data_IF_300681290805
#
_entry.id   IF_300681290805
#
_cell.length_a   1.000
_cell.length_b   1.000
_cell.length_c   1.000
_cell.angle_alpha   90.00
_cell.angle_beta   90.00
_cell.angle_gamma   90.00
#
_symmetry.space_group_name_H-M   'P 1'
#
loop_
_entity.id
_entity.type
_entity.pdbx_description
1 polymer ?
#
# COMPACT_ATOMS: atom_id res chain seq x y z
N UNK A 1 33.98 55.28 1.99
CA UNK A 1 34.55 54.31 1.08
C UNK A 1 33.14 54.04 0.67
N UNK A 2 32.43 53.92 -0.35
CA UNK A 2 31.78 52.67 -0.66
C UNK A 2 31.55 51.56 -0.61
N UNK A 3 31.21 50.68 -0.49
CA UNK A 3 31.64 49.03 -0.74
C UNK A 3 31.24 48.60 -2.11
N UNK A 4 32.18 48.16 -2.43
CA UNK A 4 31.35 47.37 -3.92
C UNK A 4 31.23 46.37 -3.58
N UNK A 5 29.46 46.19 -4.74
CA UNK A 5 28.71 45.23 -4.80
C UNK A 5 29.25 44.33 -5.55
N UNK A 6 29.74 43.28 -5.71
CA UNK A 6 30.17 41.74 -6.14
C UNK A 6 28.50 41.82 -7.36
N UNK A 7 28.60 42.29 -8.31
CA UNK A 7 27.61 41.67 -9.61
C UNK A 7 28.48 39.93 -10.02
N UNK A 8 28.06 39.12 -9.56
CA UNK A 8 28.23 37.83 -9.94
C UNK A 8 27.94 38.07 -11.22
N UNK A 9 28.67 37.46 -12.73
CA UNK A 9 27.58 37.35 -13.33
C UNK A 9 27.17 36.17 -13.37
N UNK A 10 26.03 36.01 -15.21
CA UNK A 10 25.22 34.64 -15.18
C UNK A 10 25.89 33.74 -15.40
N UNK A 11 26.69 34.01 -16.30
CA UNK A 11 28.42 32.63 -16.09
C UNK A 11 28.94 31.89 -15.04
N UNK A 12 28.99 32.64 -14.08
CA UNK A 12 30.28 32.56 -12.65
C UNK A 12 28.77 31.95 -11.78
N UNK A 13 27.73 32.40 -11.80
CA UNK A 13 26.45 31.67 -11.07
C UNK A 13 26.41 30.18 -11.84
N UNK A 14 26.33 30.03 -13.11
CA UNK A 14 26.13 29.14 -13.36
C UNK A 14 27.01 27.74 -13.49
N UNK A 15 28.34 28.22 -13.20
CA UNK A 15 29.57 27.47 -12.55
C UNK A 15 29.90 26.98 -11.40
N UNK A 16 29.44 27.86 -10.48
CA UNK A 16 29.29 27.52 -8.94
C UNK A 16 27.97 26.67 -8.72
N UNK A 17 27.07 26.92 -9.46
CA UNK A 17 25.94 25.86 -9.33
C UNK A 17 25.84 24.35 -9.95
N UNK A 18 26.97 24.55 -11.06
CA UNK A 18 27.30 23.06 -11.56
C UNK A 18 28.07 22.47 -10.65
N UNK A 19 29.59 23.16 -10.40
CA UNK A 19 30.90 22.41 -9.25
C UNK A 19 29.95 22.27 -7.89
N UNK A 20 28.74 23.21 -7.41
CA UNK A 20 28.16 22.47 -6.63
C UNK A 20 27.16 21.10 -6.40
N UNK A 21 26.33 21.31 -7.57
CA UNK A 21 26.21 20.19 -8.00
C UNK A 21 26.98 18.87 -7.82
N UNK A 22 28.15 18.77 -8.93
CA UNK A 22 29.26 17.33 -8.89
C UNK A 22 29.67 17.54 -7.33
N UNK A 23 29.93 18.17 -6.71
CA UNK A 23 30.43 18.39 -5.46
C UNK A 23 29.64 17.47 -4.56
N UNK A 24 27.78 17.47 -4.52
CA UNK A 24 26.80 16.86 -4.09
C UNK A 24 27.18 15.28 -4.35
N UNK A 25 26.89 15.16 -6.11
CA UNK A 25 27.19 13.74 -6.34
C UNK A 25 28.37 13.12 -5.58
N UNK A 26 29.58 13.82 -6.06
CA UNK A 26 30.66 12.88 -5.68
C UNK A 26 30.93 13.21 -4.14
N UNK A 27 30.14 13.37 -3.35
CA UNK A 27 29.96 13.04 -1.77
C UNK A 27 29.22 11.95 -1.49
N UNK A 28 28.76 11.56 -2.14
CA UNK A 28 27.56 9.99 -2.55
C UNK A 28 26.25 10.89 -1.67
N UNK A 29 25.52 11.81 -2.07
CA UNK A 29 24.71 12.18 -1.58
C UNK A 29 24.78 12.10 0.23
N UNK A 30 23.83 13.74 0.40
CA UNK A 30 23.65 13.48 1.99
C UNK A 30 22.96 12.57 2.35
N UNK A 31 23.52 11.35 3.05
CA UNK A 31 22.37 10.81 3.30
C UNK A 31 21.14 11.40 4.12
N UNK A 32 20.12 11.63 4.27
CA UNK A 32 18.88 12.00 5.03
C UNK A 32 19.26 11.79 6.48
N UNK A 33 19.83 12.33 7.35
CA UNK A 33 19.49 11.85 8.51
C UNK A 33 18.76 11.75 9.08
N UNK A 34 17.86 10.62 9.64
CA UNK A 34 16.83 10.65 9.96
C UNK A 34 16.35 11.87 10.92
N UNK A 35 15.45 12.84 10.93
CA UNK A 35 15.51 14.00 11.64
C UNK A 35 14.76 13.26 12.83
N UNK A 36 15.84 13.96 13.85
CA UNK A 36 14.66 13.82 15.30
C UNK A 36 13.70 14.60 16.02
N UNK A 37 13.19 15.44 15.19
CA UNK A 37 12.17 16.27 15.12
C UNK A 37 10.86 15.37 15.03
N UNK A 38 9.94 15.70 15.90
CA UNK A 38 8.36 14.99 16.40
C UNK A 38 7.48 15.30 15.15
N UNK A 39 7.90 17.11 14.44
CA UNK A 39 6.67 17.31 13.47
C UNK A 39 7.62 16.79 12.06
N UNK A 40 8.82 16.17 12.00
CA UNK A 40 9.07 15.69 10.79
C UNK A 40 8.29 14.12 10.35
N UNK A 41 7.88 13.48 11.32
CA UNK A 41 7.67 11.98 11.50
C UNK A 41 6.49 12.27 10.78
N UNK A 42 6.49 11.32 9.52
CA UNK A 42 5.51 10.84 8.75
C UNK A 42 3.99 10.40 10.02
N UNK A 43 2.76 10.78 9.90
CA UNK A 43 1.65 10.35 10.44
C UNK A 43 0.94 9.68 9.44
N UNK A 44 0.94 8.23 10.00
CA UNK A 44 0.51 7.56 9.22
C UNK A 44 -1.16 6.90 9.55
N UNK A 45 -1.83 6.33 8.70
CA UNK A 45 -3.17 5.69 9.03
C UNK A 45 -3.27 4.33 8.57
N UNK A 46 -3.70 3.48 9.03
CA UNK A 46 -3.38 1.98 8.62
C UNK A 46 -4.98 1.52 8.40
N UNK A 47 -5.54 0.88 7.08
CA UNK A 47 -6.86 0.60 6.98
C UNK A 47 -6.28 -1.47 7.04
N UNK A 48 -7.49 -1.93 8.03
CA UNK A 48 -7.53 -3.49 7.69
C UNK A 48 -5.86 -3.57 8.70
N UNK A 49 -5.82 -4.19 10.11
CA UNK A 49 -5.14 -4.26 10.46
C UNK A 49 -4.57 -5.79 11.48
N UNK A 50 -5.57 -6.37 10.61
CA UNK A 50 -5.32 -7.76 11.04
C UNK A 50 -4.36 -9.10 9.98
N UNK A 51 -4.06 -9.71 10.36
CA UNK A 51 -3.71 -10.78 9.14
C UNK A 51 -2.65 -10.08 8.15
N UNK A 52 -2.44 -10.16 7.32
CA UNK A 52 -1.36 -9.26 6.02
C UNK A 52 -1.26 -7.86 6.90
N UNK A 53 -2.23 -7.02 7.08
CA UNK A 53 -2.17 -5.57 7.61
C UNK A 53 -1.47 -5.62 9.03
N UNK A 54 -1.22 -6.25 9.73
CA UNK A 54 -0.38 -6.60 10.88
C UNK A 54 0.53 -5.96 10.75
N UNK A 55 1.50 -7.35 9.80
CA UNK A 55 2.79 -6.74 8.78
C UNK A 55 2.88 -5.67 8.51
N UNK A 56 2.05 -5.03 7.59
CA UNK A 56 2.32 -3.83 6.44
C UNK A 56 2.18 -2.41 7.39
N UNK A 57 1.72 -2.42 8.60
CA UNK A 57 1.42 -1.75 10.10
C UNK A 57 2.84 -1.23 10.84
N UNK A 58 3.11 -3.22 10.93
CA UNK A 58 4.42 -3.01 11.75
C UNK A 58 5.70 -2.38 10.99
N UNK A 59 5.47 -2.54 9.09
CA UNK A 59 6.70 -2.42 8.88
C UNK A 59 6.56 -0.72 7.94
N UNK A 60 5.58 -0.18 8.15
CA UNK A 60 5.36 1.45 8.06
C UNK A 60 5.37 1.94 9.33
N UNK A 61 5.52 1.27 10.62
CA UNK A 61 5.43 2.36 11.66
C UNK A 61 7.51 2.54 11.97
N UNK A 62 8.09 2.07 11.40
CA UNK A 62 9.59 2.09 10.99
C UNK A 62 9.93 3.57 10.98
N UNK A 63 9.05 4.04 9.79
CA UNK A 63 9.40 5.06 8.62
C UNK A 63 8.35 6.17 9.54
N UNK A 64 7.36 6.22 10.21
CA UNK A 64 6.54 7.22 10.87
C UNK A 64 5.87 6.50 12.05
N UNK A 65 4.78 7.25 12.91
CA UNK A 65 3.80 6.92 13.71
C UNK A 65 2.90 6.37 12.91
N UNK A 66 2.35 5.64 14.31
CA UNK A 66 0.91 5.05 13.48
C UNK A 66 -0.01 6.13 14.15
N UNK A 67 -0.43 6.79 13.21
CA UNK A 67 -0.98 7.96 14.15
C UNK A 67 -2.28 7.35 14.37
N UNK A 68 -3.54 6.47 13.18
CA UNK A 68 -4.79 5.94 13.53
C UNK A 68 -4.55 4.58 12.70
N UNK A 69 -5.79 3.89 13.65
CA UNK A 69 -5.79 2.62 13.00
C UNK A 69 -7.20 2.23 12.30
N UNK A 70 -7.14 1.35 11.52
CA UNK A 70 -9.09 1.46 11.14
C UNK A 70 -9.19 -0.06 10.85
N UNK A 71 -10.04 -1.13 11.62
CA UNK A 71 -10.93 -2.26 11.27
C UNK A 71 -12.13 -2.77 12.00
N UNK A 72 -12.69 -3.45 10.91
CA UNK A 72 -13.95 -3.92 11.33
C UNK A 72 -14.04 -4.88 12.14
N UNK A 73 -13.21 -5.54 12.63
CA UNK A 73 -13.10 -6.09 13.78
C UNK A 73 -12.58 -5.60 14.71
N UNK A 74 -13.90 -5.50 16.13
CA UNK A 74 -13.75 -4.81 17.01
C UNK A 74 -12.26 -5.49 17.88
N UNK A 75 -11.71 -6.50 18.13
CA UNK A 75 -10.92 -7.59 18.48
C UNK A 75 -9.38 -6.96 17.61
N UNK A 76 -9.47 -6.86 16.53
CA UNK A 76 -8.46 -6.88 15.78
C UNK A 76 -7.97 -5.79 15.97
N UNK A 77 -9.01 -4.18 16.05
CA UNK A 77 -9.05 -3.29 16.33
C UNK A 77 -8.48 -2.52 17.78
N UNK A 78 -8.71 -3.13 18.67
CA UNK A 78 -8.33 -2.85 19.85
C UNK A 78 -7.12 -3.39 20.20
N UNK A 79 -6.66 -4.55 19.78
CA UNK A 79 -4.97 -5.11 19.84
C UNK A 79 -4.02 -4.22 19.10
N UNK A 80 -4.00 -3.57 17.73
CA UNK A 80 -3.72 -2.47 16.79
C UNK A 80 -3.39 -1.65 17.95
N UNK A 81 -4.58 -1.19 18.55
CA UNK A 81 -4.56 0.43 19.10
C UNK A 81 -3.59 0.04 20.13
N UNK A 82 -3.86 -0.85 20.89
CA UNK A 82 -2.77 -0.93 22.48
C UNK A 82 -1.30 -1.29 21.67
N UNK A 83 -0.82 -1.80 20.81
CA UNK A 83 0.54 -2.13 20.43
C UNK A 83 0.71 -0.87 19.93
N UNK A 84 0.52 -0.30 18.84
CA UNK A 84 0.86 1.28 18.05
C UNK A 84 0.88 2.16 19.09
N UNK A 85 -0.11 2.03 20.62
CA UNK A 85 -0.27 3.32 21.75
C UNK A 85 -1.23 4.32 20.78
N UNK A 86 -2.06 3.95 20.18
CA UNK A 86 -2.93 5.21 19.48
C UNK A 86 -4.40 5.02 20.10
N UNK A 87 -4.40 5.96 20.48
CA UNK A 87 -6.00 6.27 20.48
C UNK A 87 -7.25 6.47 19.70
N UNK A 88 -6.47 6.84 18.80
CA UNK A 88 -7.46 7.03 17.27
C UNK A 88 -7.77 5.78 16.37
N UNK A 89 -9.10 5.32 16.62
CA UNK A 89 -9.31 3.60 16.40
C UNK A 89 -11.03 3.83 15.61
N UNK A 90 -11.01 3.40 14.66
CA UNK A 90 -12.26 3.76 13.99
C UNK A 90 -12.11 2.66 13.42
N UNK A 91 -13.54 1.71 13.20
CA UNK A 91 -14.15 0.77 12.42
C UNK A 91 -14.80 0.89 11.03
N UNK A 92 -14.98 2.41 10.85
CA UNK A 92 -15.42 2.90 9.77
C UNK A 92 -13.91 3.90 8.70
N UNK A 93 -13.88 3.58 7.61
CA UNK A 93 -12.34 4.38 6.84
C UNK A 93 -12.99 5.78 7.00
N UNK A 94 -14.23 5.99 6.18
CA UNK A 94 -14.93 7.45 6.07
C UNK A 94 -14.74 8.27 7.61
N UNK A 95 -14.92 7.86 8.53
CA UNK A 95 -15.11 8.41 9.43
C UNK A 95 -13.73 9.08 10.18
N UNK A 96 -12.63 7.97 10.12
CA UNK A 96 -11.14 8.04 10.17
C UNK A 96 -10.73 9.31 9.47
N UNK A 97 -11.13 9.49 8.03
CA UNK A 97 -10.77 10.50 7.20
C UNK A 97 -10.89 11.65 7.37
N UNK A 98 -12.47 11.31 7.49
CA UNK A 98 -13.07 13.14 7.57
C UNK A 98 -12.60 13.38 8.69
N UNK A 99 -12.43 12.95 10.27
CA UNK A 99 -11.88 13.57 11.08
C UNK A 99 -10.54 13.81 11.31
N UNK A 100 -9.82 12.88 10.96
CA UNK A 100 -8.29 13.43 11.40
C UNK A 100 -7.45 13.21 9.65
N UNK A 101 -8.27 13.43 8.61
CA UNK A 101 -7.34 13.58 7.56
C UNK A 101 -6.08 14.50 7.59
N UNK A 102 -6.85 15.68 7.67
CA UNK A 102 -5.63 16.61 8.18
C UNK A 102 -4.33 16.73 8.66
N UNK A 103 -4.07 15.14 9.80
CA UNK A 103 -3.06 15.38 10.88
C UNK A 103 -2.72 13.84 9.78
N UNK A 104 -2.87 13.22 8.79
CA UNK A 104 -2.53 12.33 8.35
C UNK A 104 -1.37 12.15 6.91
N UNK A 105 -0.44 12.02 6.60
CA UNK A 105 0.80 11.99 5.72
C UNK A 105 0.49 11.22 4.78
N UNK A 106 0.13 9.54 5.35
CA UNK A 106 0.37 8.56 4.43
C UNK A 106 -0.70 7.71 5.32
N UNK A 107 -1.57 6.90 3.94
CA UNK A 107 -2.30 5.53 4.70
C UNK A 107 -1.55 4.45 3.76
N UNK A 108 -2.03 3.32 4.96
CA UNK A 108 -1.61 1.71 4.57
C UNK A 108 -2.99 1.00 4.24
N UNK A 109 -2.95 0.73 2.81
CA UNK A 109 -4.50 -0.05 2.87
C UNK A 109 -4.18 -1.56 2.72
N UNK A 110 -4.83 -2.54 3.70
CA UNK A 110 -4.39 -3.83 3.39
C UNK A 110 -5.48 -4.62 3.75
N UNK A 111 -6.83 -4.28 3.19
CA UNK A 111 -8.05 -4.61 3.53
C UNK A 111 -8.62 -5.86 2.62
N UNK A 112 -9.61 -6.72 2.52
CA UNK A 112 -9.76 -7.43 1.37
C UNK A 112 -10.09 -6.76 -0.03
N UNK A 113 -9.49 -7.27 -0.62
CA UNK A 113 -9.47 -6.78 -2.41
C UNK A 113 -10.76 -5.14 -2.69
N UNK A 114 -11.54 -5.80 -2.68
CA UNK A 114 -12.61 -4.94 -3.15
C UNK A 114 -12.81 -3.71 -1.96
N UNK A 115 -12.45 -3.56 -1.23
CA UNK A 115 -12.41 -2.35 -0.23
C UNK A 115 -10.95 -1.62 -0.79
N UNK A 116 -9.70 -2.19 -1.74
CA UNK A 116 -8.56 -1.52 -1.92
C UNK A 116 -9.06 0.15 -2.41
N UNK A 117 -9.66 0.45 -3.74
CA UNK A 117 -9.97 1.36 -3.95
C UNK A 117 -10.90 2.78 -3.69
N UNK A 118 -11.63 2.00 -3.33
CA UNK A 118 -12.58 3.05 -2.26
C UNK A 118 -11.91 3.99 -1.15
N UNK A 119 -11.51 2.99 -0.15
CA UNK A 119 -10.20 3.20 1.20
C UNK A 119 -9.15 4.45 0.20
N UNK A 120 -8.24 3.99 -0.84
CA UNK A 120 -7.26 4.59 -1.29
C UNK A 120 -7.67 5.45 -2.29
N UNK A 121 -8.59 5.74 -2.86
CA UNK A 121 -9.33 7.18 -3.82
C UNK A 121 -9.44 8.26 -2.49
N UNK A 122 -10.55 7.66 -1.78
CA UNK A 122 -10.64 8.67 -0.93
C UNK A 122 -9.36 9.68 -0.12
N UNK A 123 -8.15 8.75 0.20
CA UNK A 123 -7.39 9.03 1.04
C UNK A 123 -6.61 10.07 -0.05
N UNK A 124 -6.23 9.70 -1.39
CA UNK A 124 -5.47 10.16 -2.33
C UNK A 124 -5.99 11.52 -2.76
N UNK A 125 -7.72 11.31 -3.02
CA UNK A 125 -8.14 12.81 -3.38
C UNK A 125 -7.95 14.08 -2.63
N UNK A 126 -7.94 13.38 -0.64
CA UNK A 126 -7.37 14.06 0.10
C UNK A 126 -5.83 14.60 0.31
N UNK A 127 -5.46 14.29 -1.03
CA UNK A 127 -3.32 14.56 -1.00
C UNK A 127 -2.49 13.61 -0.02
N UNK A 128 -3.15 12.79 0.38
CA UNK A 128 -2.53 11.66 1.27
C UNK A 128 -1.32 10.66 0.22
N UNK A 129 -0.36 10.47 0.84
CA UNK A 129 0.18 9.10 0.04
C UNK A 129 -0.36 8.32 0.11
N UNK A 130 -0.46 7.08 -0.55
CA UNK A 130 -0.75 5.80 -0.28
C UNK A 130 -0.27 4.67 -0.48
N UNK A 131 0.05 3.85 0.49
CA UNK A 131 0.91 2.05 0.15
C UNK A 131 -0.58 0.95 0.12
N UNK A 132 -0.88 0.91 -0.78
CA UNK A 132 -2.02 -0.25 -0.67
C UNK A 132 -1.61 -1.53 -1.55
N UNK A 133 -1.86 -2.16 -0.97
CA UNK A 133 -1.80 -4.11 -0.78
C UNK A 133 -1.84 -4.22 -2.54
N UNK A 134 -1.70 -5.63 -2.70
CA UNK A 134 -1.89 -6.24 -3.99
C UNK A 134 -3.39 -7.21 -3.88
N UNK A 135 -3.77 -7.83 -4.72
CA UNK A 135 -3.93 -7.18 -5.99
C UNK A 135 -4.40 -5.50 -5.70
N UNK A 136 -4.03 -4.59 -7.01
CA UNK A 136 -3.81 -3.06 -6.75
C UNK A 136 -5.71 -2.62 -6.13
N UNK A 137 -6.20 -3.73 -6.95
CA UNK A 137 -7.82 -3.05 -7.15
C UNK A 137 -8.79 -4.27 -6.81
N UNK A 138 -9.41 -4.66 -7.22
CA UNK A 138 -10.68 -5.34 -7.59
C UNK A 138 -10.89 -5.70 -8.65
N UNK A 139 -11.70 -4.72 -9.70
CA UNK A 139 -11.45 -4.57 -11.12
C UNK A 139 -10.62 -3.51 -11.61
N UNK A 140 -9.91 -4.14 -12.64
CA UNK A 140 -8.94 -3.32 -13.25
C UNK A 140 -9.32 -1.86 -13.91
N UNK A 141 -10.24 -1.23 -13.76
CA UNK A 141 -10.89 -0.14 -14.51
C UNK A 141 -10.40 0.95 -12.97
N UNK A 142 -10.94 0.60 -11.65
CA UNK A 142 -10.36 0.75 -10.32
C UNK A 142 -8.71 0.90 -10.71
N UNK A 143 -7.66 0.37 -10.61
CA UNK A 143 -6.40 0.64 -10.31
C UNK A 143 -6.08 1.67 -11.61
N UNK A 144 -6.73 1.76 -12.79
CA UNK A 144 -6.17 2.76 -13.62
C UNK A 144 -6.73 4.34 -13.05
N UNK A 145 -8.36 4.29 -12.43
CA UNK A 145 -8.46 5.76 -11.90
C UNK A 145 -7.73 5.76 -10.73
N UNK A 146 -7.24 4.94 -9.79
CA UNK A 146 -6.31 5.28 -8.78
C UNK A 146 -4.79 6.08 -9.59
N UNK A 147 -4.51 5.28 -11.03
CA UNK A 147 -3.16 5.72 -11.60
C UNK A 147 -3.58 7.66 -12.04
N UNK A 148 -5.26 7.61 -12.25
CA UNK A 148 -5.09 9.00 -12.76
C UNK A 148 -5.19 9.58 -11.74
N UNK A 149 -5.63 9.27 -10.44
CA UNK A 149 -6.44 10.28 -9.22
C UNK A 149 -4.12 10.53 -8.32
N UNK A 150 -3.53 9.42 -8.31
CA UNK A 150 -1.71 9.99 -7.65
C UNK A 150 -1.61 11.15 -8.97
N UNK A 151 -1.85 10.94 -10.25
CA UNK A 151 -1.27 12.18 -10.80
C UNK A 151 -1.68 13.49 -11.13
N UNK A 152 -3.40 13.35 -10.72
CA UNK A 152 -3.74 14.58 -10.55
C UNK A 152 -3.48 15.10 -9.25
N UNK A 153 -3.71 14.55 -8.05
CA UNK A 153 -3.21 15.36 -6.72
C UNK A 153 -2.10 15.06 -6.10
N UNK A 154 -0.72 15.00 -7.37
CA UNK A 154 0.52 14.59 -6.81
C UNK A 154 0.86 13.61 -6.02
N UNK A 155 0.37 12.97 -5.85
CA UNK A 155 0.86 12.12 -4.75
C UNK A 155 1.54 10.51 -5.08
N UNK A 156 2.48 10.74 -3.86
CA UNK A 156 3.14 9.30 -3.72
C UNK A 156 2.64 7.58 -3.77
N UNK A 157 2.74 7.05 -4.65
CA UNK A 157 1.89 5.55 -4.67
C UNK A 157 2.75 4.56 -4.53
N UNK A 158 2.37 3.79 -3.60
CA UNK A 158 3.32 2.28 -3.95
C UNK A 158 2.38 0.72 -3.72
N UNK A 159 2.37 -0.01 -4.82
CA UNK A 159 1.42 -1.09 -4.53
C UNK A 159 2.31 -2.31 -3.75
N UNK A 160 1.75 -3.02 -2.93
CA UNK A 160 2.08 -3.55 -1.58
C UNK A 160 2.69 -4.97 -2.55
N UNK A 161 3.56 -5.23 -3.95
CA UNK A 161 3.45 -6.42 -4.17
C UNK A 161 4.83 -7.05 -3.90
N UNK A 162 4.81 -8.17 -3.17
CA UNK A 162 6.10 -8.49 -1.83
C UNK A 162 6.93 -9.40 -2.74
N UNK A 163 7.88 -9.41 -2.54
CA UNK A 163 9.21 -9.71 -3.28
C UNK A 163 9.80 -8.76 -4.64
N UNK A 164 8.95 -7.88 -4.87
CA UNK A 164 9.33 -6.76 -6.19
C UNK A 164 10.62 -6.26 -5.89
N UNK A 165 10.67 -5.85 -4.31
CA UNK A 165 12.25 -5.10 -3.42
C UNK A 165 12.96 -6.54 -3.06
N UNK A 166 13.11 -7.71 -3.44
CA UNK A 166 13.93 -8.67 -3.28
C UNK A 166 15.03 -8.57 -3.79
N UNK A 167 15.92 -8.19 -3.21
CA UNK A 167 17.14 -8.67 -3.85
C UNK A 167 17.76 -9.65 -4.87
N UNK A 168 17.51 -10.69 -4.23
CA UNK A 168 17.78 -12.49 -5.37
C UNK A 168 16.87 -12.21 -6.77
N UNK A 169 15.18 -11.47 -6.51
CA UNK A 169 14.64 -11.63 -7.57
C UNK A 169 15.00 -10.52 -8.25
N UNK A 170 15.46 -9.65 -7.69
CA UNK A 170 15.92 -8.39 -8.51
C UNK A 170 17.47 -8.53 -9.32
N UNK A 171 18.17 -9.29 -9.12
CA UNK A 171 19.47 -9.81 -9.23
C UNK A 171 19.01 -10.88 -10.66
N UNK A 172 17.85 -11.94 -10.59
CA UNK A 172 17.61 -12.73 -11.43
C UNK A 172 16.89 -12.22 -12.37
N UNK A 173 15.99 -11.30 -12.72
CA UNK A 173 15.66 -10.26 -13.52
C UNK A 173 16.65 -9.72 -13.85
N UNK A 174 17.42 -8.79 -13.31
CA UNK A 174 18.72 -8.21 -14.29
C UNK A 174 19.48 -9.56 -15.05
N UNK A 175 20.08 -10.65 -14.68
CA UNK A 175 20.53 -11.60 -15.21
C UNK A 175 19.78 -12.16 -16.37
N UNK A 176 18.78 -12.42 -16.73
CA UNK A 176 17.59 -12.54 -17.75
C UNK A 176 18.04 -11.58 -18.34
N UNK A 177 18.15 -10.14 -18.16
CA UNK A 177 17.77 -9.33 -18.82
C UNK A 177 19.26 -8.76 -19.74
N UNK A 178 20.67 -9.35 -19.28
CA UNK A 178 21.24 -9.47 -19.59
C UNK A 178 22.37 -10.50 -20.28
N UNK A 179 20.70 -11.41 -20.85
CA UNK A 179 20.78 -12.68 -21.76
C UNK A 179 22.03 -13.38 -21.18
N UNK A 180 22.17 -13.78 -19.84
CA UNK A 180 22.90 -15.14 -19.19
C UNK A 180 22.40 -16.71 -19.05
N UNK A 181 20.89 -16.29 -19.26
CA UNK A 181 20.24 -17.76 -19.89
C UNK A 181 20.16 -17.81 -21.62
N UNK A 182 19.95 -16.71 -22.00
CA UNK A 182 20.03 -16.30 -23.74
C UNK A 182 18.47 -15.76 -23.76
N UNK A 183 18.09 -16.22 -25.36
CA UNK A 183 16.67 -15.81 -25.24
C UNK A 183 15.91 -16.29 -24.60
N UNK A 184 14.75 -16.07 -24.35
CA UNK A 184 13.33 -16.78 -23.32
C UNK A 184 12.79 -16.96 -24.26
N UNK A 185 12.18 -18.40 -24.57
CA UNK A 185 11.08 -18.61 -25.58
C UNK A 185 9.68 -19.11 -24.90
N UNK A 186 10.06 -19.55 -24.32
CA UNK A 186 8.20 -20.09 -23.30
C UNK A 186 9.13 -19.73 -21.64
N UNK A 187 7.53 -19.15 -20.90
CA UNK A 187 7.67 -19.17 -19.69
C UNK A 187 6.61 -19.61 -19.29
N UNK A 188 6.66 -20.51 -17.86
CA UNK A 188 6.00 -21.50 -16.92
C UNK A 188 5.84 -20.88 -15.88
N UNK A 189 4.66 -20.72 -15.16
CA UNK A 189 4.35 -19.86 -14.16
C UNK A 189 2.88 -21.25 -13.41
N UNK A 190 3.58 -21.64 -12.06
CA UNK A 190 2.26 -22.22 -11.45
C UNK A 190 2.13 -21.78 -9.87
N UNK A 191 0.89 -22.10 -9.35
CA UNK A 191 0.87 -22.20 -7.76
C UNK A 191 0.14 -23.33 -7.32
N UNK A 192 0.34 -23.78 -5.81
CA UNK A 192 -0.43 -24.42 -4.91
C UNK A 192 -1.55 -23.54 -5.10
N UNK A 193 -2.00 -23.04 -4.98
CA UNK A 193 -3.47 -21.88 -4.76
C UNK A 193 -4.51 -22.54 -5.66
N UNK A 194 -5.77 -22.50 -4.81
CA UNK A 194 -6.10 -22.10 -3.90
C UNK A 194 -6.23 -23.16 -2.45
N UNK A 195 -6.03 -22.66 -1.35
CA UNK A 195 -6.16 -23.12 -0.23
C UNK A 195 -7.59 -22.96 0.66
N UNK A 196 -8.17 -21.70 -0.44
CA UNK A 196 -9.68 -21.49 0.03
C UNK A 196 -11.11 -22.54 -1.09
N UNK A 197 -12.03 -22.67 -0.68
CA UNK A 197 -12.74 -23.01 -1.98
C UNK A 197 -13.32 -22.10 -2.76
N UNK A 198 -13.36 -22.42 -4.04
CA UNK A 198 -14.35 -22.00 -4.82
C UNK A 198 -14.97 -22.49 -5.97
N UNK A 199 -16.13 -21.89 -6.68
CA UNK A 199 -17.03 -22.33 -6.89
C UNK A 199 -18.22 -23.16 -6.54
N UNK A 200 -18.05 -23.44 -5.17
CA UNK A 200 -19.65 -23.60 -4.27
C UNK A 200 -20.54 -22.86 -4.14
N UNK A 201 -21.49 -23.57 -3.80
CA UNK A 201 -23.36 -22.89 -3.70
C UNK A 201 -23.00 -21.59 -2.79
N UNK A 202 -23.44 -20.54 -2.75
CA UNK A 202 -23.67 -20.16 -1.19
C UNK A 202 -23.95 -20.58 0.17
N UNK A 203 -23.31 -20.18 1.07
CA UNK A 203 -23.49 -20.86 2.42
C UNK A 203 -24.20 -20.36 2.83
N UNK A 204 -25.38 -21.50 3.72
CA UNK A 204 -26.34 -20.73 4.52
C UNK A 204 -25.63 -19.49 5.73
N UNK A 205 -26.83 -18.51 5.69
CA UNK A 205 -26.58 -17.45 6.79
C UNK A 205 -26.44 -17.95 8.08
N UNK A 206 -25.27 -17.20 8.95
CA UNK A 206 -24.64 -17.55 10.43
C UNK A 206 -24.94 -16.08 10.85
N UNK A 207 -25.57 -15.85 12.19
CA UNK A 207 -25.04 -14.74 12.92
C UNK A 207 -23.97 -14.13 12.84
N UNK A 208 -23.57 -12.74 12.40
CA UNK A 208 -22.27 -11.66 12.73
C UNK A 208 -22.10 -12.26 13.82
N UNK A 209 -20.93 -12.30 14.44
CA UNK A 209 -19.88 -12.35 15.23
C UNK A 209 -20.31 -10.61 16.59
N UNK A 210 -20.32 -10.84 17.29
CA UNK A 210 -20.19 -9.56 18.38
C UNK A 210 -18.66 -9.06 17.82
N UNK A 211 -19.14 -7.69 17.60
CA UNK A 211 -17.56 -7.17 17.30
C UNK A 211 -16.99 -6.83 16.12
N UNK A 212 -18.38 -7.72 15.49
CA UNK A 212 -17.74 -7.28 13.29
C UNK A 212 -18.61 -6.76 13.18
N UNK A 213 -17.77 -5.48 12.52
CA UNK A 213 -19.27 -4.73 11.59
C UNK A 213 -19.38 -5.52 10.20
N UNK A 214 -19.94 -6.09 10.13
CA UNK A 214 -20.53 -7.13 8.95
C UNK A 214 -21.13 -5.56 7.66
N UNK A 215 -21.41 -4.84 7.78
CA UNK A 215 -21.62 -3.93 6.68
C UNK A 215 -20.53 -3.22 6.13
N UNK A 216 -19.80 -3.01 7.04
CA UNK A 216 -18.64 -1.91 6.55
C UNK A 216 -17.47 -2.90 5.94
N UNK A 217 -17.26 -4.52 6.39
CA UNK A 217 -16.67 -5.01 5.58
C UNK A 217 -17.14 -5.45 4.65
N UNK A 218 -18.31 -5.77 4.48
CA UNK A 218 -18.96 -5.70 2.75
C UNK A 218 -18.75 -4.26 1.69
N UNK A 219 -18.79 -3.21 2.37
CA UNK A 219 -18.29 -2.10 1.78
C UNK A 219 -19.05 -2.04 0.59
N UNK A 220 -18.21 -1.81 -0.68
CA UNK A 220 -18.48 -1.84 -2.26
C UNK A 220 -19.33 -2.71 -2.69
N UNK A 221 -19.07 -3.45 -2.20
CA UNK A 221 -20.02 -5.50 -2.85
C UNK A 221 -21.66 -5.46 -2.97
N UNK A 222 -22.17 -6.03 -3.20
CA UNK A 222 -23.67 -6.84 -3.01
C UNK A 222 -23.57 -6.71 -1.65
N UNK A 223 -24.27 -6.65 -0.91
CA UNK A 223 -24.89 -6.93 0.70
C UNK A 223 -25.56 -8.54 0.64
N UNK A 224 -24.91 -9.34 1.36
CA UNK A 224 -25.13 -10.81 1.62
C UNK A 224 -25.43 -10.96 2.81
N UNK A 225 -25.83 -11.88 3.49
CA UNK A 225 -25.89 -12.71 4.79
C UNK A 225 -24.38 -12.76 5.06
N UNK A 226 -23.66 -12.77 6.59
CA UNK A 226 -22.56 -13.19 7.07
C UNK A 226 -22.78 -15.31 6.97
N UNK A 227 -21.63 -15.31 6.74
CA UNK A 227 -21.50 -16.87 7.07
C UNK A 227 -20.07 -17.24 7.41
N UNK A 228 -20.49 -18.29 8.50
CA UNK A 228 -18.90 -18.24 9.33
C UNK A 228 -18.18 -19.05 8.27
N UNK A 229 -16.70 -18.43 8.89
CA UNK A 229 -15.59 -19.00 8.15
C UNK A 229 -15.03 -18.90 6.69
N UNK A 230 -16.53 -18.68 5.71
CA UNK A 230 -16.35 -18.21 4.43
C UNK A 230 -16.26 -17.31 3.54
N UNK A 231 -16.35 -16.28 4.21
CA UNK A 231 -15.49 -15.08 3.68
C UNK A 231 -14.66 -14.17 4.92
N UNK A 232 -15.03 -13.38 5.90
CA UNK A 232 -14.04 -13.26 7.24
C UNK A 232 -13.22 -14.30 7.54
N UNK A 233 -12.33 -14.11 7.90
CA UNK A 233 -10.53 -13.17 7.76
C UNK A 233 -10.67 -13.72 6.37
N UNK A 234 -10.60 -14.70 5.87
CA UNK A 234 -9.15 -15.28 4.85
C UNK A 234 -10.02 -15.59 3.24
N UNK A 235 -11.25 -16.30 3.82
CA UNK A 235 -11.39 -17.19 2.45
C UNK A 235 -12.48 -16.93 1.41
N UNK A 236 -12.18 -15.42 1.51
CA UNK A 236 -13.40 -14.24 0.62
C UNK A 236 -12.90 -14.17 -0.55
N UNK A 237 -11.14 -14.70 -0.91
CA UNK A 237 -10.70 -14.43 -2.01
C UNK A 237 -10.85 -15.62 -3.06
N UNK A 238 -11.83 -16.76 -2.43
CA UNK A 238 -12.67 -17.35 -3.26
C UNK A 238 -14.05 -16.84 -4.09
N UNK A 239 -13.76 -15.61 -3.56
CA UNK A 239 -15.91 -15.30 -3.79
C UNK A 239 -15.13 -13.76 -4.79
N UNK A 240 -16.27 -13.92 -5.73
CA UNK A 240 -16.25 -13.23 -7.06
C UNK A 240 -16.30 -11.46 -6.48
N UNK A 241 -17.03 -11.14 -5.91
CA UNK A 241 -17.54 -9.88 -5.07
C UNK A 241 -16.63 -9.40 -4.23
N UNK A 242 -15.74 -10.04 -4.00
CA UNK A 242 -14.60 -9.63 -2.81
C UNK A 242 -13.37 -9.75 -3.15
N UNK A 243 -12.81 -10.72 -3.57
CA UNK A 243 -11.29 -10.91 -3.97
C UNK A 243 -11.52 -11.75 -5.86
N UNK A 244 -10.31 -11.86 -6.16
CA UNK A 244 -9.52 -12.04 -7.14
C UNK A 244 -9.52 -13.14 -7.92
N UNK A 245 -9.93 -13.99 -6.86
CA UNK A 245 -9.52 -15.49 -7.18
C UNK A 245 -8.23 -15.78 -6.79
N UNK A 246 -7.93 -17.31 -7.57
CA UNK A 246 -6.55 -17.85 -7.18
C UNK A 246 -5.30 -16.85 -8.16
N UNK A 247 -5.75 -17.05 -9.50
CA UNK A 247 -4.87 -16.10 -10.41
C UNK A 247 -4.63 -14.65 -10.09
N UNK A 248 -5.26 -14.08 -10.12
CA UNK A 248 -5.21 -12.16 -9.24
C UNK A 248 -4.53 -12.21 -7.61
N UNK A 249 -5.04 -13.38 -6.92
CA UNK A 249 -4.08 -13.41 -5.81
C UNK A 249 -2.76 -13.57 -5.74
N UNK A 250 -2.64 -14.67 -6.79
CA UNK A 250 -0.77 -15.20 -7.01
C UNK A 250 -0.03 -14.86 -8.00
N UNK A 251 -0.87 -14.44 -9.20
CA UNK A 251 -0.01 -13.60 -10.52
C UNK A 251 0.91 -12.47 -10.31
N UNK A 252 0.64 -11.83 -8.98
CA UNK A 252 0.84 -10.35 -8.54
C UNK A 252 2.42 -11.43 -7.64
N UNK A 253 2.52 -12.09 -7.39
CA UNK A 253 3.71 -13.12 -6.99
C UNK A 253 4.59 -14.14 -7.88
N UNK A 254 4.26 -14.45 -8.39
CA UNK A 254 4.49 -15.75 -9.35
C UNK A 254 4.84 -15.35 -10.62
N UNK A 255 3.75 -14.56 -11.13
CA UNK A 255 4.35 -13.26 -12.26
C UNK A 255 5.33 -12.28 -11.85
N UNK A 256 5.66 -12.17 -10.93
CA UNK A 256 6.55 -11.06 -10.75
C UNK A 256 7.97 -11.01 -11.07
N UNK A 257 8.43 -12.11 -11.42
CA UNK A 257 9.89 -12.49 -11.99
C UNK A 257 10.02 -12.28 -13.45
N UNK A 258 8.89 -12.97 -14.13
CA UNK A 258 8.32 -12.88 -15.60
C UNK A 258 8.29 -11.48 -16.19
N UNK A 259 7.44 -10.87 -15.14
CA UNK A 259 7.64 -9.24 -16.11
C UNK A 259 8.47 -8.42 -15.51
N UNK A 260 9.26 -8.59 -14.69
CA UNK A 260 10.65 -7.92 -14.36
C UNK A 260 11.82 -7.92 -15.40
N UNK A 261 11.84 -9.54 -15.54
CA UNK A 261 12.39 -9.60 -16.50
C UNK A 261 12.33 -9.20 -18.59
#
# INVERSE_FOLDING_TARGET
MPAKQLQTSRRRFLQTSAAAGIGFWAAGGVQAQASKSPNEKLQIATFGVGGKGQSDTRNASRFGKIYAVCDVDQKVLDGASRLYRTEHKFSDYRELLDQLGDKIDVVVVSTPDHNHAVIASKAMKMGKHCYCQKPLTHPIWQARQLGNIAREMDVATQMGNQFTAYEPMREAAYQIRDGQIGAVREVHVWTNRPVWDQGKPRPEPAAVPKGLDWEAWIGPAPMRPYAKAVYHDFAWRGWWDFGTGSLGDMACHTCNLPFMA
#
